data_IF_542615795810
#
_entry.id   IF_542615795810
#
_cell.length_a   1.000
_cell.length_b   1.000
_cell.length_c   1.000
_cell.angle_alpha   90.00
_cell.angle_beta   90.00
_cell.angle_gamma   90.00
#
_symmetry.space_group_name_H-M   'P 1'
#
loop_
_entity.id
_entity.type
_entity.pdbx_description
1 polymer ?
#
# COMPACT_ATOMS: atom_id res chain seq x y z
N UNK A 1 6.97 -19.47 -12.96
CA UNK A 1 6.61 -18.16 -12.25
C UNK A 1 5.69 -17.46 -13.09
N UNK A 2 4.14 -16.89 -13.04
CA UNK A 2 3.43 -16.32 -14.12
C UNK A 2 4.72 -14.76 -13.58
N UNK A 3 4.42 -14.37 -15.61
CA UNK A 3 4.96 -12.96 -15.79
C UNK A 3 3.66 -12.03 -15.91
N UNK A 4 3.70 -11.09 -15.27
CA UNK A 4 2.40 -10.27 -15.09
C UNK A 4 2.57 -9.28 -16.36
N UNK A 5 4.01 -8.69 -16.87
CA UNK A 5 4.64 -7.57 -17.46
C UNK A 5 3.86 -6.18 -16.95
N UNK A 6 4.35 -6.44 -15.38
CA UNK A 6 4.06 -5.35 -14.75
C UNK A 6 5.38 -4.22 -15.26
N UNK A 7 5.04 -2.82 -15.56
CA UNK A 7 5.56 -1.29 -15.94
C UNK A 7 7.42 -1.98 -14.40
N UNK A 8 7.98 -1.07 -15.12
CA UNK A 8 8.89 -0.50 -14.43
C UNK A 8 8.50 -0.02 -13.03
N UNK A 9 7.71 1.05 -13.53
CA UNK A 9 7.33 1.87 -11.99
C UNK A 9 6.49 0.98 -11.03
N UNK A 10 5.39 0.08 -11.97
CA UNK A 10 4.54 -0.95 -11.14
C UNK A 10 5.57 -2.05 -10.30
N UNK A 11 6.96 -2.55 -10.76
CA UNK A 11 7.81 -3.07 -9.97
C UNK A 11 8.19 -2.40 -8.75
N UNK A 12 8.54 -1.10 -9.17
CA UNK A 12 8.80 -0.13 -8.03
C UNK A 12 8.03 0.34 -6.80
N UNK A 13 7.01 0.47 -7.23
CA UNK A 13 5.44 0.52 -6.11
C UNK A 13 5.06 -1.15 -5.54
N UNK A 14 5.60 -1.93 -6.23
CA UNK A 14 5.32 -3.08 -5.64
C UNK A 14 6.41 -3.60 -4.60
N UNK A 15 7.57 -3.39 -4.62
CA UNK A 15 8.64 -3.34 -4.04
C UNK A 15 9.06 -2.58 -2.78
N UNK A 16 8.60 -1.45 -3.17
CA UNK A 16 8.03 -0.34 -2.14
C UNK A 16 7.33 -0.70 -0.98
N UNK A 17 5.67 -1.09 -1.31
CA UNK A 17 5.02 -1.75 -0.55
C UNK A 17 4.87 -2.85 -0.11
N UNK A 18 6.37 -3.82 -0.13
CA UNK A 18 6.77 -4.89 0.08
C UNK A 18 7.20 -4.60 1.27
N UNK A 19 8.53 -3.56 0.91
CA UNK A 19 9.56 -3.23 2.13
C UNK A 19 8.67 -2.60 3.31
N UNK A 20 7.80 -1.94 2.84
CA UNK A 20 6.83 -1.17 4.22
C UNK A 20 6.25 -2.74 4.85
N UNK A 21 5.40 -3.47 4.16
CA UNK A 21 4.72 -4.57 4.69
C UNK A 21 5.67 -5.67 5.65
N UNK A 22 7.16 -5.70 5.15
CA UNK A 22 8.08 -6.11 6.38
C UNK A 22 8.41 -5.98 7.07
N UNK A 23 8.83 -4.48 6.82
CA UNK A 23 9.50 -4.22 7.94
C UNK A 23 8.85 -3.02 9.34
N UNK A 24 7.35 -2.47 8.22
CA UNK A 24 6.71 -1.29 9.05
C UNK A 24 5.07 -2.55 9.30
N UNK A 25 5.22 -3.09 9.32
CA UNK A 25 3.29 -3.89 9.36
C UNK A 25 3.44 -5.12 9.94
N UNK A 26 4.39 -6.31 9.03
CA UNK A 26 4.90 -7.32 9.94
C UNK A 26 5.12 -7.37 11.26
N UNK A 27 5.88 -6.73 12.10
CA UNK A 27 6.45 -6.88 13.05
C UNK A 27 5.53 -6.46 14.24
N UNK A 28 4.40 -5.63 14.28
CA UNK A 28 3.23 -5.00 14.88
C UNK A 28 1.88 -5.47 14.75
N UNK A 29 1.88 -6.18 13.85
CA UNK A 29 0.38 -7.03 13.06
C UNK A 29 -0.38 -7.47 14.18
N UNK A 30 0.63 -8.58 15.06
CA UNK A 30 -0.15 -8.80 15.95
C UNK A 30 -0.71 -8.19 16.89
N UNK A 31 0.30 -7.04 17.45
CA UNK A 31 -0.35 -6.14 18.55
C UNK A 31 -1.77 -5.43 18.28
N UNK A 32 -1.56 -5.14 17.38
CA UNK A 32 -3.03 -4.14 16.57
C UNK A 32 -4.15 -4.83 16.62
N UNK A 33 -4.10 -6.25 15.66
CA UNK A 33 -5.28 -7.28 15.80
C UNK A 33 -5.82 -7.48 17.17
N UNK A 34 -4.72 -7.63 18.37
CA UNK A 34 -5.54 -8.02 19.81
C UNK A 34 -5.57 -6.16 20.18
N UNK A 35 -5.36 -5.63 20.16
CA UNK A 35 -5.18 -3.74 21.07
C UNK A 35 -6.98 -3.72 20.10
N UNK A 36 -7.22 -3.42 18.56
CA UNK A 36 -7.80 -2.95 17.93
C UNK A 36 -7.64 -1.88 17.82
N UNK A 37 -6.50 -0.70 18.36
CA UNK A 37 -5.71 0.66 18.12
C UNK A 37 -5.89 1.03 16.05
N UNK A 38 -6.11 1.87 16.00
CA UNK A 38 -5.62 2.24 14.73
C UNK A 38 -3.93 2.63 14.66
N UNK A 39 -3.20 1.85 13.63
CA UNK A 39 -2.03 1.91 13.44
C UNK A 39 -1.50 3.33 12.82
N UNK A 40 -1.23 4.60 13.33
CA UNK A 40 -0.94 5.89 12.74
C UNK A 40 0.24 5.83 12.12
N UNK A 41 1.38 4.95 13.33
CA UNK A 41 2.81 5.15 13.07
C UNK A 41 2.81 4.59 11.17
N UNK A 42 1.92 3.66 11.25
CA UNK A 42 1.86 2.81 10.09
C UNK A 42 1.80 3.59 8.62
N UNK A 43 0.42 4.32 9.24
CA UNK A 43 -0.04 5.12 8.39
C UNK A 43 1.00 5.65 7.87
N UNK A 44 1.69 6.86 8.83
CA UNK A 44 2.33 7.97 8.28
C UNK A 44 3.18 7.20 7.24
N UNK A 45 3.91 6.05 7.79
CA UNK A 45 5.31 5.65 6.80
C UNK A 45 4.38 5.48 5.12
N UNK A 46 3.42 4.76 5.13
CA UNK A 46 2.90 4.70 4.17
C UNK A 46 2.32 5.98 3.17
N UNK A 47 2.23 6.77 4.29
CA UNK A 47 1.82 8.41 3.75
C UNK A 47 3.67 9.05 3.35
N UNK A 48 4.38 8.77 3.90
CA UNK A 48 5.42 9.30 3.35
C UNK A 48 6.70 8.59 2.08
N UNK A 49 6.40 7.64 2.01
CA UNK A 49 6.39 6.92 0.79
C UNK A 49 5.60 7.14 -0.17
N UNK A 50 4.43 8.26 0.19
CA UNK A 50 3.85 8.72 -1.24
C UNK A 50 3.17 7.48 -2.00
N UNK A 51 2.84 6.64 -0.93
CA UNK A 51 2.05 5.19 -1.75
C UNK A 51 0.53 5.45 -1.85
N UNK A 52 -0.35 6.28 -0.88
CA UNK A 52 -1.84 6.99 -0.84
C UNK A 52 -1.99 8.02 -2.45
N UNK A 53 -0.88 7.96 -3.22
CA UNK A 53 -0.56 8.80 -4.47
C UNK A 53 -1.54 7.94 -5.65
N UNK A 54 -1.26 6.74 -5.28
CA UNK A 54 -1.30 5.76 -6.65
C UNK A 54 -2.54 5.89 -6.88
N UNK A 55 -3.83 6.02 -6.29
CA UNK A 55 -4.68 5.61 -7.50
C UNK A 55 -5.54 7.19 -7.53
N UNK A 56 -4.59 8.63 -7.36
CA UNK A 56 -4.89 10.22 -7.60
C UNK A 56 -4.13 10.56 -8.52
N UNK A 57 -5.20 11.05 -9.40
CA UNK A 57 -4.67 11.93 -10.68
C UNK A 57 -3.56 12.29 -10.30
N UNK A 58 -2.73 12.44 -11.87
CA UNK A 58 -1.27 13.26 -11.48
C UNK A 58 -2.08 15.27 -11.62
N UNK A 59 -3.11 15.38 -12.20
CA UNK A 59 -3.28 16.88 -12.05
C UNK A 59 -3.96 16.98 -10.63
N UNK A 60 -4.00 16.24 -9.07
CA UNK A 60 -4.00 16.30 -8.36
C UNK A 60 -2.75 15.89 -7.49
N UNK A 61 -1.40 15.64 -7.92
CA UNK A 61 -0.25 15.56 -7.48
C UNK A 61 -0.28 13.94 -7.01
N UNK A 62 -0.95 13.05 -7.65
CA UNK A 62 -0.97 11.73 -7.34
C UNK A 62 0.12 11.16 -8.23
N UNK A 63 0.06 9.98 -8.66
CA UNK A 63 1.02 8.28 -9.20
C UNK A 63 -0.19 7.87 -9.71
N UNK A 64 -1.47 8.26 -10.25
CA UNK A 64 -1.81 6.83 -10.79
C UNK A 64 -1.07 6.46 -12.30
N UNK A 65 -0.97 7.47 -13.37
CA UNK A 65 -0.56 7.48 -14.74
C UNK A 65 -1.73 6.93 -15.39
N UNK A 66 -1.88 5.81 -16.21
CA UNK A 66 -2.66 5.23 -16.85
C UNK A 66 -3.16 4.17 -16.15
N UNK A 67 -2.80 3.97 -15.01
CA UNK A 67 -3.11 2.59 -14.21
C UNK A 67 -3.38 2.42 -12.77
N UNK A 68 -4.15 3.50 -12.60
CA UNK A 68 -4.65 3.48 -11.16
C UNK A 68 -5.02 2.22 -10.06
N UNK A 69 -5.54 1.52 -11.43
CA UNK A 69 -6.18 0.76 -10.47
C UNK A 69 -5.64 -0.82 -10.02
N UNK A 70 -4.42 -1.02 -11.06
CA UNK A 70 -3.13 -2.21 -11.21
C UNK A 70 -2.37 -1.23 -10.10
N UNK A 71 -1.89 -0.34 -9.94
CA UNK A 71 -0.89 0.33 -9.13
C UNK A 71 -1.69 0.23 -7.46
N UNK A 72 -3.18 0.45 -7.41
CA UNK A 72 -4.10 0.14 -5.98
C UNK A 72 -3.49 -0.75 -5.52
N UNK A 73 -4.21 -2.34 -6.74
CA UNK A 73 -3.84 -3.59 -6.74
C UNK A 73 -2.48 -4.06 -6.12
N UNK A 74 -1.46 -3.75 -6.45
CA UNK A 74 -0.02 -4.08 -6.36
C UNK A 74 0.16 -3.74 -4.75
N UNK A 75 -0.09 -2.48 -4.19
CA UNK A 75 0.27 -2.03 -2.88
C UNK A 75 -0.75 -2.47 -2.17
N UNK A 76 -1.74 -3.11 -2.36
CA UNK A 76 -3.15 -3.44 -1.27
C UNK A 76 -2.45 -4.99 -1.23
N UNK A 77 -2.39 -5.47 -1.99
CA UNK A 77 -1.39 -7.24 -2.09
C UNK A 77 -0.35 -7.74 -1.06
N UNK A 78 0.72 -6.48 -1.58
CA UNK A 78 2.33 -6.44 -0.89
C UNK A 78 1.69 -6.19 0.94
N UNK A 79 0.71 -5.07 1.22
CA UNK A 79 0.66 -4.69 2.58
C UNK A 79 -0.26 -5.96 2.99
N UNK A 80 -1.45 -5.96 2.79
CA UNK A 80 -2.58 -7.50 2.73
C UNK A 80 -1.63 -8.71 3.16
N UNK A 81 -0.12 -8.89 2.71
CA UNK A 81 0.48 -10.41 2.87
C UNK A 81 0.90 -10.36 4.31
N UNK A 82 1.33 -8.89 4.70
CA UNK A 82 1.71 -8.36 6.53
C UNK A 82 0.47 -8.59 7.22
N UNK A 83 -0.69 -7.88 6.72
CA UNK A 83 -1.83 -7.62 8.03
C UNK A 83 -3.21 -7.27 7.21
N UNK A 84 -4.33 -7.80 6.89
CA UNK A 84 -5.06 -7.13 5.79
C UNK A 84 -6.20 -6.00 6.79
N UNK A 85 -5.78 -5.70 8.49
CA UNK A 85 -6.93 -4.82 9.13
C UNK A 85 -5.64 -3.70 8.68
N UNK A 86 -4.62 -3.58 8.71
CA UNK A 86 -3.69 -2.44 8.65
C UNK A 86 -3.77 -1.75 7.20
N UNK A 87 -3.46 -3.21 6.25
CA UNK A 87 -3.79 -2.87 4.36
C UNK A 87 -4.99 -2.31 4.68
N UNK A 88 -6.11 -2.11 4.97
CA UNK A 88 -7.01 -1.66 4.52
C UNK A 88 -7.74 -0.16 4.98
N UNK A 89 -6.57 0.81 5.95
CA UNK A 89 -6.20 1.99 6.18
C UNK A 89 -5.68 2.42 5.14
N UNK A 90 -5.04 2.11 4.09
CA UNK A 90 -5.13 2.68 2.46
C UNK A 90 -6.11 1.89 2.11
N UNK A 91 -6.28 0.50 1.88
CA UNK A 91 -7.31 0.52 0.79
C UNK A 91 -8.38 0.95 0.48
N UNK A 92 -8.89 1.72 1.74
CA UNK A 92 -10.11 1.87 1.59
C UNK A 92 -10.22 3.90 1.16
N UNK A 93 -9.22 4.07 0.88
CA UNK A 93 -9.09 5.73 0.72
C UNK A 93 -9.74 5.86 -0.95
N UNK A 94 -9.53 4.42 -1.27
CA UNK A 94 -9.80 4.45 -2.96
C UNK A 94 -11.28 4.75 -3.14
N UNK A 95 -12.53 4.21 -2.18
CA UNK A 95 -13.79 4.35 -1.79
C UNK A 95 -14.39 5.44 -1.24
N UNK A 96 -14.61 5.67 -2.16
CA UNK A 96 -15.34 7.24 -2.20
C UNK A 96 -16.25 7.55 -0.83
#
# INVERSE_FOLDING_TARGET
>A
MLDYQLTEEQVMIRDLARTIADNEIRPVAAEYDQSGEFPWPVVEKIAEAGLFGVFIDEAHGGLAGDSRTMNMVLVTEELSRACGGISLAFASTALG
#
